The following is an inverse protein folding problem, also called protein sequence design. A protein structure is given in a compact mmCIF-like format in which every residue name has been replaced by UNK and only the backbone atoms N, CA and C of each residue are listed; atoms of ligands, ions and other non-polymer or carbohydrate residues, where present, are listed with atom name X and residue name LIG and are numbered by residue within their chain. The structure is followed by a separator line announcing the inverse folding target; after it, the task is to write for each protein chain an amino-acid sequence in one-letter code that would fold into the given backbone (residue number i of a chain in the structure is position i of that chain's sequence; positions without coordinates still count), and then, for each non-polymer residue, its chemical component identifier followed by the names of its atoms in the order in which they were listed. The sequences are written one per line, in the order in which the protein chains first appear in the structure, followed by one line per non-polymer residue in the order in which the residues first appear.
data_IF_222771922498
#
_entry.id   IF_222771922498
#
_cell.length_a   1.000
_cell.length_b   1.000
_cell.length_c   1.000
_cell.angle_alpha   90.00
_cell.angle_beta   90.00
_cell.angle_gamma   90.00
#
_symmetry.space_group_name_H-M   'P 1'
#
loop_
_entity.id
_entity.type
_entity.pdbx_description
1 polymer ?
#
# COMPACT_ATOMS: atom_id res chain seq x y z
N UNK A 1 -50.27 -7.62 -9.67
CA UNK A 1 -49.80 -7.59 -8.55
C UNK A 1 -49.48 -6.48 -8.83
N UNK A 2 -49.54 -5.23 -7.60
CA UNK A 2 -48.99 -4.11 -8.49
C UNK A 2 -47.45 -3.69 -7.66
N UNK A 3 -46.48 -3.94 -8.18
CA UNK A 3 -44.83 -3.59 -7.72
C UNK A 3 -45.07 -2.37 -6.00
N UNK A 4 -46.27 -1.55 -6.39
CA UNK A 4 -46.53 -0.62 -5.60
C UNK A 4 -46.81 -1.77 -3.63
N UNK A 5 -46.99 -2.60 -4.01
CA UNK A 5 -47.47 -3.38 -2.76
C UNK A 5 -47.06 -3.86 -1.97
N UNK A 6 -45.42 -4.29 -2.81
CA UNK A 6 -44.46 -5.14 -2.23
C UNK A 6 -43.21 -4.34 -1.34
N UNK A 7 -43.36 -2.77 -1.39
CA UNK A 7 -42.62 -2.08 -1.33
C UNK A 7 -42.32 -2.14 0.41
N UNK A 8 -41.49 -2.32 1.27
CA UNK A 8 -41.32 -2.31 2.86
C UNK A 8 -39.83 -1.36 2.81
N UNK A 9 -39.09 -1.10 1.87
CA UNK A 9 -38.52 -0.25 2.45
C UNK A 9 -38.77 1.84 2.11
N UNK A 10 -38.23 2.50 2.81
CA UNK A 10 -38.30 3.93 2.85
C UNK A 10 -37.18 4.40 1.72
N UNK A 11 -37.42 5.43 1.81
CA UNK A 11 -36.86 6.75 0.83
C UNK A 11 -35.23 6.50 1.55
N UNK A 12 -35.19 7.16 2.83
CA UNK A 12 -33.85 6.78 3.55
C UNK A 12 -32.99 5.36 4.00
N UNK A 13 -33.59 4.50 4.11
CA UNK A 13 -33.33 3.19 3.84
C UNK A 13 -32.62 2.79 2.73
N UNK A 14 -33.55 3.38 1.51
CA UNK A 14 -32.83 2.66 0.29
C UNK A 14 -31.64 3.60 -0.05
N UNK A 15 -31.95 5.01 -0.23
CA UNK A 15 -30.84 6.03 -0.08
C UNK A 15 -29.23 5.54 0.83
N UNK A 16 -29.52 4.87 1.96
CA UNK A 16 -28.38 4.35 2.86
C UNK A 16 -27.67 3.06 1.84
N UNK A 17 -28.90 2.12 1.80
CA UNK A 17 -28.46 0.99 0.94
C UNK A 17 -27.67 1.18 -0.50
N UNK A 18 -27.73 2.11 -0.77
CA UNK A 18 -27.49 2.29 -1.85
C UNK A 18 -25.56 2.50 -1.73
N UNK A 19 -25.29 3.82 -0.55
CA UNK A 19 -24.08 3.93 -0.14
C UNK A 19 -23.32 2.59 0.34
N UNK A 20 -24.35 1.75 1.22
CA UNK A 20 -23.94 0.49 1.62
C UNK A 20 -23.36 -0.38 -0.21
N UNK A 21 -24.16 -0.36 -0.45
CA UNK A 21 -23.63 -1.22 -2.14
C UNK A 21 -22.36 -0.70 -2.54
N UNK A 22 -22.00 0.35 -3.00
CA UNK A 22 -20.85 0.80 -3.14
C UNK A 22 -20.00 1.10 -2.53
N UNK A 23 -19.65 1.01 -1.30
CA UNK A 23 -18.77 0.70 -0.34
C UNK A 23 -18.03 -0.79 -0.48
N UNK A 24 -19.16 -1.89 -0.22
CA UNK A 24 -18.98 -3.34 -1.02
C UNK A 24 -18.60 -3.69 -1.85
N UNK A 25 -18.78 -2.92 -3.29
CA UNK A 25 -18.74 -2.89 -4.70
C UNK A 25 -17.37 -2.30 -4.54
N UNK A 26 -16.97 -1.30 -4.11
CA UNK A 26 -15.71 -0.94 -4.42
C UNK A 26 -14.55 -2.17 -3.44
N UNK A 27 -15.02 -2.29 -1.99
CA UNK A 27 -14.22 -3.25 -1.15
C UNK A 27 -13.86 -4.41 -2.13
N UNK A 28 -14.96 -4.95 -2.90
CA UNK A 28 -14.53 -6.27 -3.68
C UNK A 28 -13.68 -6.33 -4.66
N UNK A 29 -13.67 -5.12 -5.33
CA UNK A 29 -13.13 -4.46 -6.75
C UNK A 29 -11.42 -3.79 -6.26
N UNK A 30 -11.33 -3.49 -5.30
CA UNK A 30 -10.20 -3.05 -5.07
C UNK A 30 -9.30 -3.75 -3.87
N UNK A 31 -9.62 -4.52 -2.76
CA UNK A 31 -9.30 -4.84 -1.33
C UNK A 31 -9.53 -6.29 -1.46
N UNK A 32 -9.86 -6.79 -1.91
CA UNK A 32 -10.69 -8.65 -1.38
C UNK A 32 -10.55 -9.02 -2.73
N UNK A 33 -10.24 -10.42 -2.15
CA UNK A 33 -9.80 -11.55 -3.22
C UNK A 33 -10.51 -12.88 -2.95
N UNK A 34 -10.69 -14.13 -3.45
CA UNK A 34 -11.00 -15.35 -3.31
C UNK A 34 -12.60 -15.26 -2.91
N UNK A 35 -12.84 -15.85 -1.78
CA UNK A 35 -14.46 -15.83 -1.29
C UNK A 35 -15.00 -14.46 -0.57
N UNK A 36 -14.01 -13.97 0.04
CA UNK A 36 -14.31 -12.63 0.32
C UNK A 36 -14.92 -11.41 -0.66
N UNK A 37 -13.90 -11.89 -1.32
CA UNK A 37 -14.81 -10.77 -2.68
C UNK A 37 -15.61 -11.21 -3.41
N UNK A 38 -16.13 -12.44 -3.58
CA UNK A 38 -17.72 -12.93 -3.89
C UNK A 38 -18.83 -12.37 -2.90
N UNK A 39 -18.52 -13.09 -1.10
CA UNK A 39 -19.34 -12.17 -0.56
C UNK A 39 -19.35 -10.76 -0.32
N UNK A 40 -18.81 -9.96 -0.53
CA UNK A 40 -18.54 -8.39 -0.62
C UNK A 40 -19.51 -8.05 -1.92
N UNK A 41 -19.77 -8.84 -3.35
CA UNK A 41 -20.47 -8.57 -4.25
C UNK A 41 -21.57 -8.64 -3.95
N UNK A 42 -21.74 -9.88 -3.35
CA UNK A 42 -23.17 -10.61 -3.10
C UNK A 42 -24.41 -9.59 -2.06
N UNK A 43 -22.82 -8.90 -1.15
CA UNK A 43 -23.94 -7.60 -0.14
C UNK A 43 -23.94 -6.95 -1.06
N UNK A 44 -22.56 -6.13 -1.46
CA UNK A 44 -23.75 -5.13 -2.64
C UNK A 44 -24.49 -4.73 -3.43
N UNK A 45 -24.49 -6.33 -4.64
CA UNK A 45 -25.72 -6.30 -4.91
C UNK A 45 -27.00 -6.29 -4.91
N UNK A 46 -26.98 -7.36 -3.50
CA UNK A 46 -28.50 -7.34 -2.54
C UNK A 46 -28.66 -5.74 -2.48
N UNK A 47 -27.78 -5.15 -1.41
CA UNK A 47 -28.36 -3.87 -1.21
C UNK A 47 -28.60 -2.68 -2.19
N UNK A 48 -27.92 -2.95 -3.60
CA UNK A 48 -28.35 -2.19 -4.53
C UNK A 48 -29.65 -2.93 -5.39
N UNK A 49 -29.74 -3.84 -5.23
CA UNK A 49 -31.20 -4.34 -5.89
C UNK A 49 -31.78 -3.75 -5.07
N UNK A 50 -32.24 -3.99 -3.40
CA UNK A 50 -33.52 -3.68 -2.84
C UNK A 50 -33.39 -2.21 -2.72
N UNK A 51 -32.37 -1.66 -2.92
CA UNK A 51 -31.95 0.19 -2.78
C UNK A 51 -32.76 0.56 -4.60
N UNK A 52 -33.00 -0.40 -5.49
CA UNK A 52 -33.94 0.47 -6.71
C UNK A 52 -34.95 -0.05 -6.71
N UNK A 53 -35.46 -1.35 -6.15
CA UNK A 53 -36.50 -2.13 -5.64
C UNK A 53 -37.52 -1.46 -4.88
N UNK A 54 -37.19 -1.00 -3.69
CA UNK A 54 -38.00 -0.80 -2.66
C UNK A 54 -38.60 -2.14 -1.43
N UNK A 55 -37.74 -3.21 -2.11
CA UNK A 55 -37.99 -4.14 -1.89
C UNK A 55 -37.25 -5.29 -0.70
N UNK A 56 -37.21 -5.90 0.28
CA UNK A 56 -36.02 -6.73 0.91
C UNK A 56 -36.86 -7.53 1.56
N UNK A 57 -36.47 -8.84 1.28
CA UNK A 57 -36.79 -10.31 1.33
C UNK A 57 -36.55 -10.48 3.26
N UNK A 58 -35.23 -10.11 3.23
CA UNK A 58 -35.09 -10.24 4.81
C UNK A 58 -36.01 -9.37 5.42
N UNK A 59 -36.93 -7.93 5.34
CA UNK A 59 -37.64 -7.10 6.30
C UNK A 59 -38.81 -8.03 5.87
N UNK A 60 -39.23 -8.33 5.12
CA UNK A 60 -40.15 -9.47 5.17
C UNK A 60 -40.52 -10.66 5.89
N UNK A 61 -39.53 -11.15 6.20
CA UNK A 61 -39.62 -11.95 7.04
C UNK A 61 -39.32 -11.65 8.42
N UNK A 62 -38.73 -10.68 9.00
CA UNK A 62 -38.29 -10.19 10.30
C UNK A 62 -39.86 -9.42 10.34
N UNK A 63 -40.45 -9.27 9.27
CA UNK A 63 -41.76 -7.95 9.57
C UNK A 63 -41.41 -6.70 9.79
N UNK A 64 -40.34 -6.62 9.45
CA UNK A 64 -39.55 -4.76 9.31
C UNK A 64 -40.43 -4.11 8.02
N UNK A 65 -40.64 -3.34 8.39
CA UNK A 65 -41.06 -2.10 7.19
C UNK A 65 -40.69 -0.74 7.73
N UNK A 66 -39.91 -0.15 6.82
CA UNK A 66 -39.58 1.50 6.88
C UNK A 66 -40.44 2.37 6.02
N UNK A 67 -40.71 1.78 5.20
CA UNK A 67 -42.04 2.36 3.97
C UNK A 67 -42.94 2.92 4.66
N UNK A 68 -43.47 4.34 4.46
CA UNK A 68 -44.87 4.10 4.94
C UNK A 68 -44.45 5.15 6.70
N UNK A 69 -43.66 4.74 7.28
CA UNK A 69 -43.35 5.42 8.46
C UNK A 69 -43.08 7.13 8.27
N UNK A 70 -42.55 7.34 6.80
CA UNK A 70 -42.16 8.60 6.63
C UNK A 70 -43.80 9.31 6.33
N UNK A 71 -44.11 10.46 7.39
CA UNK A 71 -45.35 10.95 7.42
C UNK A 71 -45.19 12.21 6.08
N UNK A 72 -43.38 12.44 5.67
CA UNK A 72 -43.56 13.66 5.23
C UNK A 72 -42.71 13.26 3.67
N UNK A 73 -42.38 13.38 2.47
CA UNK A 73 -41.88 13.48 1.56
C UNK A 73 -40.56 13.71 2.26
N UNK A 74 -39.12 13.15 1.76
CA UNK A 74 -37.99 13.18 2.54
C UNK A 74 -37.48 14.13 1.57
N UNK A 75 -36.61 15.39 2.48
CA UNK A 75 -36.13 16.64 1.62
C UNK A 75 -35.59 16.20 0.58
N UNK A 76 -35.42 17.63 -0.75
CA UNK A 76 -34.88 17.36 -1.43
C UNK A 76 -33.20 17.53 -1.17
N UNK A 77 -32.84 18.30 0.26
CA UNK A 77 -31.85 18.82 0.88
C UNK A 77 -30.94 17.04 0.67
N UNK A 78 -31.69 16.32 1.50
CA UNK A 78 -31.06 15.06 1.95
C UNK A 78 -30.90 14.29 0.88
N UNK A 79 -32.22 14.29 -0.11
CA UNK A 79 -31.54 13.47 -1.41
C UNK A 79 -30.15 14.15 -1.99
N UNK A 80 -29.90 15.10 -2.61
CA UNK A 80 -28.72 16.06 -2.32
C UNK A 80 -27.42 15.76 -1.68
N UNK A 81 -28.11 15.54 -0.48
CA UNK A 81 -26.50 15.31 0.30
C UNK A 81 -26.19 13.67 0.50
N UNK A 82 -26.94 12.36 0.36
CA UNK A 82 -27.04 11.48 -0.47
C UNK A 82 -25.92 11.12 -1.84
N UNK A 83 -25.95 11.97 -2.62
CA UNK A 83 -26.16 12.32 -4.10
C UNK A 83 -24.42 12.65 -4.29
N UNK A 84 -24.19 13.28 -3.17
CA UNK A 84 -23.23 14.34 -2.92
C UNK A 84 -22.49 13.41 -2.33
N UNK A 85 -22.71 12.52 -1.14
CA UNK A 85 -21.94 11.37 -0.45
C UNK A 85 -21.18 10.18 -1.43
N UNK A 86 -22.48 9.85 -2.39
CA UNK A 86 -22.34 8.78 -3.38
C UNK A 86 -21.11 9.04 -4.14
N UNK A 87 -21.11 10.41 -4.96
CA UNK A 87 -20.01 10.73 -5.89
C UNK A 87 -18.76 10.93 -5.44
N UNK A 88 -18.60 11.41 -3.84
CA UNK A 88 -17.88 11.50 -3.27
C UNK A 88 -16.92 10.39 -3.02
N UNK A 89 -17.83 9.31 -2.55
CA UNK A 89 -17.36 7.87 -2.20
C UNK A 89 -16.52 7.57 -3.34
N UNK A 90 -16.98 7.01 -4.58
CA UNK A 90 -17.37 6.59 -6.12
C UNK A 90 -16.05 7.29 -6.41
N UNK A 91 -15.56 8.46 -5.96
CA UNK A 91 -14.07 9.10 -6.89
C UNK A 91 -13.17 9.15 -5.74
N UNK A 92 -13.17 9.64 -4.45
CA UNK A 92 -11.93 9.61 -3.40
C UNK A 92 -11.66 7.90 -3.36
N UNK A 93 -12.75 7.16 -2.71
CA UNK A 93 -12.93 5.79 -2.64
C UNK A 93 -12.44 4.59 -3.73
N UNK A 94 -12.66 5.16 -4.47
CA UNK A 94 -11.65 4.56 -6.41
C UNK A 94 -9.95 4.97 -6.23
N UNK A 95 -10.26 6.01 -6.12
CA UNK A 95 -8.76 7.26 -6.31
C UNK A 95 -7.93 6.23 -4.86
N UNK A 96 -8.36 6.10 -3.57
CA UNK A 96 -7.29 6.50 -2.68
C UNK A 96 -7.08 4.77 -2.40
N UNK A 97 -8.14 4.21 -2.52
CA UNK A 97 -8.03 2.41 -3.34
C UNK A 97 -7.34 1.70 -3.82
N UNK A 98 -7.03 2.40 -4.76
CA UNK A 98 -6.12 2.49 -6.44
C UNK A 98 -4.43 3.04 -5.74
N UNK A 99 -4.31 3.67 -4.97
CA UNK A 99 -3.67 4.68 -4.50
C UNK A 99 -2.91 3.21 -3.06
N UNK A 100 -3.72 3.06 -2.41
CA UNK A 100 -2.84 2.15 -1.06
C UNK A 100 -2.67 1.01 -1.64
N UNK A 101 -3.54 0.61 -2.65
CA UNK A 101 -2.97 -1.11 -2.86
C UNK A 101 -1.72 -1.38 -3.66
N UNK A 102 -1.45 0.16 -4.41
CA UNK A 102 0.03 0.43 -5.18
C UNK A 102 0.93 0.35 -3.94
N UNK A 103 0.50 1.36 -3.17
CA UNK A 103 1.40 1.73 -1.70
C UNK A 103 2.02 0.14 -1.13
N UNK A 104 0.76 -0.34 -0.42
CA UNK A 104 1.09 -1.42 0.44
C UNK A 104 1.79 -2.62 -0.47
N UNK A 105 1.87 -2.41 -1.31
CA UNK A 105 2.75 -3.64 -2.42
C UNK A 105 3.95 -3.02 -2.63
N UNK A 106 4.10 -2.20 -2.72
CA UNK A 106 5.55 -1.51 -3.00
C UNK A 106 6.43 -1.49 -1.21
N UNK A 107 5.76 -1.23 -0.44
CA UNK A 107 6.17 -1.54 0.98
C UNK A 107 6.49 -2.80 1.26
N UNK A 108 5.70 -4.10 1.08
CA UNK A 108 6.15 -5.11 1.10
C UNK A 108 7.15 -5.46 0.10
N UNK A 109 7.32 -4.71 -0.86
CA UNK A 109 8.00 -5.67 -2.09
C UNK A 109 9.17 -4.82 -1.10
N UNK A 110 9.80 -3.43 -1.00
CA UNK A 110 10.92 -2.79 -0.34
C UNK A 110 11.37 -3.51 0.69
N UNK A 111 10.45 -3.80 1.76
CA UNK A 111 11.30 -4.62 2.85
C UNK A 111 11.69 -5.54 2.36
N UNK A 112 11.19 -6.89 1.22
CA UNK A 112 11.86 -8.04 1.44
C UNK A 112 12.83 -7.86 0.47
N UNK A 113 13.01 -6.56 -0.47
CA UNK A 113 14.08 -6.34 -1.39
C UNK A 113 15.02 -5.46 -0.63
N UNK A 114 15.47 -4.79 0.28
CA UNK A 114 15.93 -4.77 1.21
C UNK A 114 17.15 -5.96 1.47
N UNK A 115 16.38 -7.16 2.18
CA UNK A 115 17.46 -7.80 2.10
C UNK A 115 17.81 -8.94 1.65
N UNK A 116 17.06 -8.88 0.38
CA UNK A 116 17.94 -8.93 -0.98
C UNK A 116 19.25 -8.16 -1.60
N UNK A 117 19.03 -6.86 -1.54
CA UNK A 117 20.01 -6.40 -1.76
C UNK A 117 21.32 -6.52 -0.64
N UNK A 118 20.97 -6.56 0.29
CA UNK A 118 21.93 -7.00 1.89
C UNK A 118 22.83 -8.04 1.51
N UNK A 119 21.86 -9.23 1.29
CA UNK A 119 22.56 -10.66 0.84
C UNK A 119 23.14 -10.58 -0.10
N UNK A 120 22.79 -9.92 -1.59
CA UNK A 120 23.33 -9.61 -2.88
C UNK A 120 24.87 -9.17 -2.61
N UNK A 121 24.65 -8.24 -2.03
CA UNK A 121 25.76 -6.75 -1.38
C UNK A 121 26.75 -8.12 -0.59
N UNK A 122 26.30 -8.93 0.51
CA UNK A 122 27.28 -9.41 0.96
C UNK A 122 28.11 -10.67 0.18
N UNK A 123 27.27 -11.14 -0.31
CA UNK A 123 27.56 -12.40 -1.19
C UNK A 123 28.82 -12.10 -2.19
N UNK A 124 28.80 -10.84 -2.39
CA UNK A 124 29.75 -10.29 -3.57
C UNK A 124 30.87 -9.95 -3.07
N UNK A 125 30.87 -9.36 -1.45
CA UNK A 125 32.17 -9.17 -0.44
C UNK A 125 32.60 -10.45 0.30
N UNK A 126 31.83 -11.51 0.00
CA UNK A 126 32.84 -12.74 0.32
C UNK A 126 32.51 -12.87 1.50
N UNK A 127 31.51 -12.03 2.64
CA UNK A 127 30.96 -11.84 4.04
C UNK A 127 30.12 -12.93 4.09
N UNK A 128 30.57 -14.03 4.53
CA UNK A 128 29.83 -15.23 4.57
C UNK A 128 28.45 -14.95 5.87
N UNK A 129 28.92 -14.46 7.04
CA UNK A 129 28.14 -14.55 8.72
C UNK A 129 27.14 -13.44 8.25
N UNK A 130 27.43 -12.38 7.52
CA UNK A 130 26.41 -11.28 7.15
C UNK A 130 25.83 -11.35 6.20
N UNK A 131 26.37 -12.32 4.91
CA UNK A 131 25.09 -12.84 3.86
C UNK A 131 23.90 -13.48 4.86
N UNK A 132 24.75 -14.93 5.69
CA UNK A 132 23.94 -15.74 6.06
C UNK A 132 22.50 -15.16 6.80
N UNK A 133 23.07 -14.13 7.78
CA UNK A 133 21.91 -13.51 8.40
C UNK A 133 21.23 -13.11 7.76
N UNK A 134 21.40 -11.93 6.35
CA UNK A 134 20.12 -11.34 5.53
C UNK A 134 20.05 -12.37 4.64
N UNK A 135 20.19 -13.11 4.36
CA UNK A 135 19.47 -14.25 3.91
C UNK A 135 18.00 -15.00 4.75
N UNK A 136 18.34 -15.34 5.51
CA UNK A 136 17.62 -15.59 6.66
C UNK A 136 16.16 -14.63 6.57
N UNK A 137 16.42 -13.30 7.01
CA UNK A 137 15.56 -12.08 6.68
C UNK A 137 15.09 -12.36 5.71
N UNK A 138 15.67 -11.93 4.32
CA UNK A 138 15.38 -12.40 2.94
C UNK A 138 14.23 -13.44 2.84
N UNK A 139 14.33 -14.87 3.49
CA UNK A 139 13.54 -16.21 3.17
C UNK A 139 12.16 -15.50 4.10
N UNK A 140 12.30 -15.09 5.22
CA UNK A 140 11.25 -14.92 6.40
C UNK A 140 10.33 -13.61 5.45
N UNK A 141 10.75 -12.60 5.14
CA UNK A 141 10.02 -11.60 4.27
C UNK A 141 9.48 -11.54 3.37
N UNK A 142 10.05 -12.49 2.27
CA UNK A 142 9.70 -12.93 0.54
C UNK A 142 8.92 -14.23 1.80
N UNK A 143 8.69 -14.73 2.49
CA UNK A 143 7.50 -15.85 2.63
C UNK A 143 6.55 -15.04 2.70
N UNK A 144 6.28 -14.20 3.85
CA UNK A 144 5.52 -13.25 3.80
C UNK A 144 4.76 -12.73 2.32
N UNK A 145 5.46 -12.21 1.72
CA UNK A 145 4.98 -11.66 0.76
C UNK A 145 4.77 -12.66 -0.06
N UNK A 146 5.31 -13.76 -0.55
CA UNK A 146 5.08 -14.81 -1.27
C UNK A 146 2.79 -15.38 -0.99
N UNK A 147 2.98 -15.77 0.37
CA UNK A 147 2.00 -16.25 1.23
C UNK A 147 0.76 -15.11 0.99
N UNK A 148 0.88 -13.60 1.35
CA UNK A 148 0.10 -12.54 1.14
C UNK A 148 -0.07 -12.43 -0.88
N UNK A 149 0.82 -12.38 -1.97
CA UNK A 149 0.20 -11.88 -3.31
C UNK A 149 0.05 -13.31 -3.84
N UNK A 150 0.38 -14.65 -3.96
CA UNK A 150 -0.03 -15.40 -4.77
C UNK A 150 -1.50 -15.95 -5.01
N UNK A 151 -1.94 -15.91 -3.44
CA UNK A 151 -3.44 -16.07 -2.55
C UNK A 151 -4.40 -15.59 -3.31
N UNK A 152 -3.88 -13.87 -3.28
CA UNK A 152 -4.70 -12.57 -3.64
C UNK A 152 -3.73 -11.69 -4.64
N UNK A 153 -4.57 -10.92 -5.57
CA UNK A 153 -3.97 -10.19 -6.37
C UNK A 153 -4.84 -9.02 -6.00
N UNK A 154 -4.07 -7.61 -5.10
CA UNK A 154 -4.95 -6.51 -4.93
C UNK A 154 -4.89 -6.39 -6.35
N UNK A 155 -5.81 -4.57 -6.46
CA UNK A 155 -5.77 -4.24 -7.76
C UNK A 155 -4.78 -3.56 -8.70
N UNK A 156 -3.04 -3.20 -7.99
CA UNK A 156 -2.40 -2.75 -8.23
C UNK A 156 -1.39 -4.26 -9.39
N UNK A 157 -1.45 -5.14 -8.66
CA UNK A 157 -1.53 -6.16 -9.76
C UNK A 157 -2.43 -7.47 -10.14
N UNK A 158 -3.40 -7.22 -9.96
CA UNK A 158 -4.86 -7.72 -10.62
C UNK A 158 -4.74 -8.22 -11.99
N UNK A 159 -4.48 -7.38 -12.82
CA UNK A 159 -4.06 -8.03 -14.36
C UNK A 159 -3.16 -8.55 -14.90
N UNK A 160 -1.63 -8.43 -13.55
CA UNK A 160 -0.91 -9.39 -14.08
C UNK A 160 -1.02 -11.02 -14.23
N UNK A 161 -1.12 -11.66 -15.06
CA UNK A 161 -1.19 -12.70 -15.59
C UNK A 161 0.02 -13.74 -15.10
N UNK A 162 0.77 -13.00 -15.47
CA UNK A 162 2.47 -13.98 -15.41
C UNK A 162 2.94 -13.71 -13.83
N UNK A 163 2.22 -13.25 -12.75
CA UNK A 163 2.80 -12.28 -11.60
C UNK A 163 3.17 -13.97 -10.59
N UNK A 164 2.07 -14.74 -10.75
CA UNK A 164 2.71 -15.88 -9.63
C UNK A 164 3.70 -16.62 -10.54
N UNK A 165 4.00 -17.19 -11.96
CA UNK A 165 4.89 -18.04 -12.44
C UNK A 165 6.31 -16.98 -12.41
N UNK A 166 6.08 -15.76 -12.13
CA UNK A 166 7.75 -15.26 -11.98
C UNK A 166 7.94 -15.07 -10.89
N UNK A 167 7.42 -15.25 -9.47
CA UNK A 167 7.35 -15.55 -7.92
C UNK A 167 7.88 -16.87 -7.46
N UNK A 168 7.14 -17.57 -8.27
CA UNK A 168 8.09 -19.05 -8.55
C UNK A 168 9.83 -19.40 -9.08
N UNK A 169 9.63 -18.44 -9.63
CA UNK A 169 11.18 -18.41 -10.27
C UNK A 169 11.80 -18.08 -9.45
N UNK A 170 11.61 -16.57 -8.60
CA UNK A 170 12.36 -16.24 -8.12
C UNK A 170 12.16 -16.63 -6.76
N UNK A 171 11.36 -17.97 -5.95
CA UNK A 171 11.40 -18.82 -5.19
C UNK A 171 12.56 -19.75 -5.70
N UNK A 172 12.28 -20.16 -6.28
CA UNK A 172 13.56 -21.53 -7.17
C UNK A 172 14.79 -20.92 -7.31
N UNK A 173 15.09 -19.61 -7.31
CA UNK A 173 16.24 -19.37 -7.49
C UNK A 173 17.36 -18.75 -5.77
N UNK A 174 16.46 -17.81 -4.89
CA UNK A 174 16.20 -18.28 -3.76
C UNK A 174 16.46 -19.27 -2.97
N UNK A 175 15.75 -19.98 -3.10
CA UNK A 175 16.18 -21.36 -2.69
C UNK A 175 17.38 -22.45 -2.44
N UNK A 176 17.69 -22.25 -4.09
CA UNK A 176 18.24 -23.09 -4.31
C UNK A 176 19.91 -22.73 -4.21
N UNK A 177 20.10 -21.20 -3.93
CA UNK A 177 21.34 -20.40 -2.96
C UNK A 177 21.41 -21.34 -1.77
N UNK A 178 20.53 -21.96 -0.77
CA UNK A 178 20.87 -22.00 0.43
C UNK A 178 22.15 -22.45 0.80
N UNK A 179 22.51 -23.52 0.66
CA UNK A 179 23.61 -24.32 0.80
C UNK A 179 25.02 -23.77 -0.03
N UNK A 180 25.07 -23.29 -0.92
CA UNK A 180 26.01 -22.20 -1.32
C UNK A 180 26.05 -20.56 0.02
N UNK A 181 25.06 -20.33 -0.08
CA UNK A 181 25.26 -19.25 0.89
C UNK A 181 25.97 -19.52 2.26
N UNK A 182 25.44 -20.65 2.46
CA UNK A 182 25.66 -20.83 4.33
C UNK A 182 26.92 -21.45 4.48
N UNK A 183 27.49 -22.70 3.06
CA UNK A 183 28.70 -23.41 3.40
C UNK A 183 29.38 -23.41 1.54
N UNK A 184 28.75 -23.10 0.37
CA UNK A 184 29.67 -23.39 -0.53
C UNK A 184 29.99 -22.04 -1.05
N UNK A 185 29.98 -22.39 -2.24
CA UNK A 185 30.58 -20.83 -3.08
C UNK A 185 29.74 -19.77 -3.16
N UNK A 186 30.16 -18.58 -2.24
CA UNK A 186 29.50 -17.08 -2.01
C UNK A 186 29.42 -16.01 -3.51
N UNK A 187 30.48 -16.24 -4.24
CA UNK A 187 30.85 -15.42 -5.58
C UNK A 187 29.39 -16.29 -6.63
N UNK A 188 29.39 -17.65 -6.21
CA UNK A 188 28.44 -18.16 -7.40
C UNK A 188 27.10 -17.84 -7.16
N UNK A 189 26.35 -17.48 -5.69
CA UNK A 189 25.72 -17.36 -5.23
C UNK A 189 25.39 -15.86 -5.32
N UNK A 190 26.39 -15.06 -5.39
CA UNK A 190 25.92 -13.71 -6.09
C UNK A 190 26.09 -13.36 -7.22
N UNK A 191 26.09 -14.10 -8.42
CA UNK A 191 26.07 -14.07 -9.65
C UNK A 191 24.62 -14.30 -9.66
N UNK A 192 24.25 -16.29 -9.03
CA UNK A 192 22.72 -16.24 -9.15
C UNK A 192 21.77 -15.28 -9.01
N UNK A 193 21.81 -14.56 -7.47
CA UNK A 193 21.11 -13.81 -7.09
C UNK A 193 20.39 -12.81 -8.14
N UNK A 194 21.88 -12.16 -9.12
CA UNK A 194 21.53 -11.31 -9.61
C UNK A 194 19.93 -11.36 -10.73
N UNK A 195 19.80 -12.90 -11.11
CA UNK A 195 18.66 -13.40 -12.09
C UNK A 195 17.52 -12.63 -11.15
N UNK A 196 17.29 -12.86 -10.26
CA UNK A 196 15.91 -11.90 -9.22
C UNK A 196 15.87 -10.52 -10.13
N UNK A 197 16.94 -9.83 -10.33
CA UNK A 197 16.92 -8.23 -10.37
C UNK A 197 15.71 -8.24 -11.48
N UNK A 198 16.10 -8.86 -13.00
CA UNK A 198 15.08 -8.07 -13.69
C UNK A 198 13.74 -8.95 -13.77
N UNK A 199 13.27 -9.78 -12.73
CA UNK A 199 12.16 -10.16 -12.86
C UNK A 199 11.39 -9.10 -12.05
N UNK A 200 11.89 -9.22 -11.28
CA UNK A 200 10.87 -7.89 -10.48
C UNK A 200 10.62 -6.69 -10.59
N UNK A 201 12.10 -6.10 -11.35
CA UNK A 201 11.94 -5.25 -12.54
C UNK A 201 10.36 -5.59 -13.57
N UNK A 202 10.17 -6.47 -14.48
CA UNK A 202 9.45 -7.02 -15.44
C UNK A 202 8.29 -6.42 -14.71
N UNK A 203 7.81 -7.34 -13.32
CA UNK A 203 6.52 -7.05 -12.31
C UNK A 203 6.19 -5.65 -12.25
N UNK A 204 7.60 -4.94 -11.45
CA UNK A 204 7.12 -3.38 -11.37
C UNK A 204 6.68 -2.65 -12.83
N UNK A 205 7.36 -2.90 -13.79
CA UNK A 205 6.81 -2.25 -14.92
C UNK A 205 5.47 -2.77 -16.03
N UNK A 206 5.29 -3.83 -15.55
CA UNK A 206 4.19 -4.14 -16.18
C UNK A 206 3.04 -4.05 -15.50
N UNK A 207 2.99 -3.54 -14.19
CA UNK A 207 1.78 -3.03 -13.28
C UNK A 207 1.90 -1.61 -13.26
N UNK A 208 3.14 -0.97 -14.03
CA UNK A 208 2.81 0.49 -13.90
C UNK A 208 3.13 1.32 -12.74
N UNK A 209 4.33 0.29 -11.81
CA UNK A 209 5.40 1.16 -11.08
C UNK A 209 6.33 2.16 -11.41
N UNK A 210 6.40 2.96 -11.02
CA UNK A 210 7.57 4.08 -12.07
C UNK A 210 8.31 3.83 -10.63
N UNK A 211 9.88 3.45 -11.72
CA UNK A 211 10.80 3.53 -10.51
C UNK A 211 11.22 4.76 -9.46
N UNK A 212 10.50 5.87 -9.81
CA UNK A 212 10.27 7.09 -8.70
C UNK A 212 9.93 6.63 -7.38
N UNK A 213 8.44 5.99 -7.59
CA UNK A 213 7.52 5.30 -7.18
C UNK A 213 8.22 4.39 -5.72
N UNK A 214 9.22 3.30 -6.34
CA UNK A 214 9.77 2.32 -5.89
C UNK A 214 10.78 3.11 -5.19
N UNK A 215 11.62 4.34 -5.36
CA UNK A 215 12.61 4.88 -4.62
C UNK A 215 11.82 5.66 -3.10
N UNK A 216 10.96 6.54 -4.08
CA UNK A 216 10.29 7.44 -2.93
C UNK A 216 9.76 6.50 -1.60
N UNK A 217 9.03 5.08 -2.33
CA UNK A 217 8.84 4.30 -0.91
C UNK A 217 10.25 3.73 0.11
N UNK A 218 11.18 3.57 -0.64
CA UNK A 218 12.86 2.94 -0.17
C UNK A 218 13.57 4.22 1.03
N UNK A 219 12.99 5.17 0.08
CA UNK A 219 13.51 6.68 1.08
C UNK A 219 12.40 6.79 2.36
N UNK A 220 11.21 6.70 2.09
CA UNK A 220 9.67 6.88 2.65
C UNK A 220 10.06 6.09 4.49
N UNK A 221 10.76 4.59 4.08
CA UNK A 221 10.97 3.98 5.44
C UNK A 221 12.38 4.27 5.90
N UNK A 222 13.40 4.93 5.18
CA UNK A 222 14.68 5.67 5.94
C UNK A 222 13.54 6.43 6.71
N UNK A 223 13.65 7.72 5.81
CA UNK A 223 12.85 9.18 6.70
C UNK A 223 12.32 8.75 8.14
N UNK A 224 11.26 7.30 8.23
CA UNK A 224 10.56 7.55 9.43
C UNK A 224 11.38 7.04 10.37
N UNK A 225 12.79 6.49 10.47
CA UNK A 225 13.90 6.71 11.12
C UNK A 225 14.57 7.91 11.52
N UNK A 226 14.54 8.48 11.24
CA UNK A 226 14.88 10.31 11.19
C UNK A 226 13.62 10.44 12.20
N UNK A 227 12.57 10.73 11.78
CA UNK A 227 11.19 10.88 12.10
C UNK A 227 11.30 10.51 13.99
N UNK A 228 11.35 9.21 14.12
CA UNK A 228 11.49 8.35 15.16
C UNK A 228 12.39 8.72 15.82
N UNK A 229 13.92 9.01 15.65
CA UNK A 229 14.89 9.77 16.50
C UNK A 229 14.55 11.30 16.58
N UNK A 230 13.77 12.14 15.98
CA UNK A 230 13.37 13.53 16.11
C UNK A 230 12.59 13.40 17.41
N UNK A 231 11.37 12.44 17.14
CA UNK A 231 10.59 12.62 17.94
C UNK A 231 10.69 11.87 19.43
N UNK A 232 12.27 11.31 19.62
CA UNK A 232 12.26 10.56 20.62
C UNK A 232 13.00 12.14 21.47
N UNK A 233 13.83 13.02 20.62
CA UNK A 233 15.09 14.24 21.06
C UNK A 233 16.49 13.26 21.27
N UNK A 234 16.51 12.06 20.15
CA UNK A 234 17.84 11.49 20.53
C UNK A 234 18.60 11.83 19.38
N UNK A 235 19.46 13.29 19.46
CA UNK A 235 20.38 13.70 18.41
C UNK A 235 21.29 12.74 17.73
N UNK A 236 21.46 11.56 18.68
CA UNK A 236 22.81 10.83 18.47
C UNK A 236 21.94 10.21 17.55
N UNK A 237 20.87 9.14 17.88
CA UNK A 237 20.60 8.17 16.86
C UNK A 237 20.11 8.52 15.60
N UNK A 238 19.57 9.98 15.61
CA UNK A 238 19.39 10.71 14.66
C UNK A 238 20.58 10.75 13.22
N UNK A 239 21.83 11.25 13.95
CA UNK A 239 23.15 11.26 12.97
C UNK A 239 23.29 9.71 13.20
N UNK A 240 23.40 8.99 13.44
CA UNK A 240 23.61 7.24 13.27
C UNK A 240 22.57 6.87 12.33
N UNK A 241 21.66 6.88 12.15
CA UNK A 241 20.67 6.80 10.96
C UNK A 241 20.49 7.29 9.51
N UNK A 242 21.07 8.83 9.67
CA UNK A 242 21.37 9.66 8.50
C UNK A 242 22.22 9.91 7.27
N UNK A 243 23.04 8.62 7.45
CA UNK A 243 23.88 8.31 6.23
C UNK A 243 23.14 7.29 5.15
N UNK A 244 22.14 6.57 5.71
CA UNK A 244 21.47 5.55 5.03
C UNK A 244 20.70 6.12 4.44
N UNK A 245 19.57 7.31 5.10
CA UNK A 245 18.26 8.17 4.89
C UNK A 245 18.89 8.99 3.82
N UNK A 246 20.28 9.91 3.99
CA UNK A 246 21.08 10.71 2.63
C UNK A 246 21.31 9.54 1.55
N UNK A 247 21.54 8.13 1.62
CA UNK A 247 21.33 7.59 0.39
C UNK A 247 20.39 7.30 -0.60
N UNK A 248 19.43 7.18 0.37
CA UNK A 248 18.17 7.02 -0.14
C UNK A 248 17.52 7.59 -0.88
N UNK A 249 17.92 9.02 -0.31
CA UNK A 249 16.96 10.06 -1.09
C UNK A 249 18.07 10.78 -2.31
N UNK A 250 19.32 10.71 -1.85
CA UNK A 250 20.55 10.40 -3.23
C UNK A 250 19.48 9.40 -4.62
N UNK A 251 19.42 8.62 -4.28
CA UNK A 251 18.73 7.11 -5.59
C UNK A 251 17.62 8.24 -5.96
N UNK A 252 16.91 9.00 -5.43
CA UNK A 252 15.40 9.31 -5.35
C UNK A 252 15.83 10.53 -6.52
N UNK A 253 16.84 11.23 -5.92
CA UNK A 253 17.47 12.40 -7.29
C UNK A 253 18.05 12.01 -8.04
N UNK A 254 18.97 11.08 -8.25
CA UNK A 254 19.34 10.58 -9.58
C UNK A 254 18.42 10.30 -10.38
N UNK A 255 16.95 10.18 -10.28
CA UNK A 255 16.01 9.45 -11.35
C UNK A 255 15.24 10.84 -11.73
N UNK A 256 14.77 12.13 -10.59
CA UNK A 256 14.21 12.84 -10.51
C UNK A 256 14.93 14.01 -9.38
N UNK A 257 15.75 15.14 -9.99
CA UNK A 257 15.76 16.47 -9.23
C UNK A 257 15.80 17.55 -9.49
N UNK A 258 14.25 17.66 -9.00
CA UNK A 258 13.43 18.74 -9.17
C UNK A 258 13.33 19.56 -7.88
N UNK A 259 12.84 20.67 -8.08
CA UNK A 259 12.05 21.77 -6.63
C UNK A 259 11.14 21.22 -5.69
N UNK A 260 10.80 19.80 -6.06
CA UNK A 260 9.91 19.42 -4.81
C UNK A 260 10.87 18.58 -4.63
N UNK A 261 11.79 17.55 -5.01
CA UNK A 261 12.52 16.71 -4.50
C UNK A 261 13.43 17.48 -3.46
N UNK A 262 14.12 18.89 -4.01
CA UNK A 262 15.20 19.53 -3.74
C UNK A 262 14.41 20.22 -1.88
N UNK A 263 13.12 20.44 -2.17
CA UNK A 263 12.25 21.01 -0.95
C UNK A 263 12.65 19.97 -0.01
N UNK A 264 12.91 18.36 -0.19
CA UNK A 264 12.55 17.59 0.87
C UNK A 264 14.19 17.45 1.15
N UNK A 265 14.98 17.63 0.43
CA UNK A 265 16.32 17.66 0.55
C UNK A 265 16.97 18.38 1.65
N UNK A 266 16.53 19.96 1.19
CA UNK A 266 16.29 20.83 2.10
C UNK A 266 15.81 20.42 4.18
N UNK A 267 14.63 19.98 3.84
CA UNK A 267 13.90 19.66 4.86
C UNK A 267 14.81 19.00 6.20
N UNK A 268 15.44 17.50 5.28
CA UNK A 268 15.98 16.96 5.71
C UNK A 268 17.60 17.08 6.25
N UNK A 269 18.01 18.30 5.27
CA UNK A 269 19.74 19.12 6.11
C UNK A 269 19.66 19.50 7.39
N UNK A 270 18.35 20.68 7.26
CA UNK A 270 18.06 21.69 8.32
C UNK A 270 17.78 20.38 9.53
N UNK A 271 16.91 19.25 9.09
CA UNK A 271 16.99 18.39 10.44
C UNK A 271 18.25 17.69 11.20
N UNK A 272 19.18 17.84 10.26
CA UNK A 272 20.30 16.90 10.77
C UNK A 272 20.87 18.03 11.06
N UNK A 273 20.91 19.74 10.78
CA UNK A 273 22.03 20.75 11.13
C UNK A 273 21.03 20.28 12.80
N UNK A 274 20.14 20.67 13.24
CA UNK A 274 19.75 20.95 14.57
C UNK A 274 20.71 19.64 15.55
N UNK A 275 19.95 18.20 15.01
CA UNK A 275 20.61 17.59 15.22
C UNK A 275 22.16 17.87 15.75
N UNK A 276 22.89 18.49 14.96
CA UNK A 276 24.32 18.72 15.31
C UNK A 276 24.57 19.72 16.03
N UNK A 277 23.81 20.79 16.38
CA UNK A 277 23.66 21.74 16.89
C UNK A 277 23.11 21.56 18.24
N UNK A 278 22.79 20.34 18.28
CA UNK A 278 22.43 19.49 20.01
C UNK A 278 21.04 20.50 20.42
N UNK A 279 20.50 20.97 18.99
CA UNK A 279 18.65 21.79 19.52
C UNK A 279 17.81 20.58 19.47
N UNK A 280 18.25 19.98 20.52
CA UNK A 280 17.10 18.23 20.63
C UNK A 280 15.31 18.89 20.51
N UNK A 281 15.10 19.94 20.99
CA UNK A 281 13.98 20.45 21.71
C UNK A 281 12.83 20.90 20.26
N UNK A 282 14.29 21.20 19.15
CA UNK A 282 13.49 21.89 17.84
C UNK A 282 12.97 20.67 16.82
N UNK A 283 13.97 18.94 17.17
CA UNK A 283 13.97 18.34 16.11
C UNK A 283 12.56 17.48 15.69
N UNK A 284 11.82 17.79 16.64
CA UNK A 284 10.36 16.64 16.08
C UNK A 284 9.46 18.02 15.31
N UNK A 285 9.79 19.14 15.49
CA UNK A 285 9.12 19.81 14.97
C UNK A 285 9.42 20.44 13.63
N UNK A 286 10.85 19.98 12.96
CA UNK A 286 11.85 20.34 12.08
C UNK A 286 10.96 19.06 11.23
N UNK A 287 11.36 17.29 11.85
CA UNK A 287 11.18 16.20 11.11
C UNK A 287 9.42 16.51 10.57
N UNK A 288 9.03 16.79 11.46
CA UNK A 288 7.33 17.23 10.84
C UNK A 288 7.47 17.57 9.97
N UNK A 289 7.90 18.95 9.50
CA UNK A 289 7.89 20.01 8.15
C UNK A 289 8.39 18.60 6.82
N UNK A 290 9.22 17.93 7.77
CA UNK A 290 10.04 16.90 6.62
C UNK A 290 9.39 15.96 6.21
N UNK A 291 8.63 15.53 6.96
CA UNK A 291 7.30 14.53 6.65
C UNK A 291 6.50 15.01 5.54
N UNK A 292 5.48 16.25 6.38
CA UNK A 292 4.85 17.44 5.48
C UNK A 292 5.04 17.78 3.71
N UNK A 293 6.49 17.65 3.94
CA UNK A 293 6.74 18.02 2.31
C UNK A 293 6.60 16.74 1.48
N UNK A 294 7.42 15.33 1.75
CA UNK A 294 7.66 14.37 1.42
C UNK A 294 6.14 13.56 1.24
N UNK A 295 5.40 14.02 2.13
CA UNK A 295 3.82 13.43 1.96
C UNK A 295 3.27 14.01 0.48
N UNK A 296 3.21 15.39 0.19
CA UNK A 296 2.69 16.41 -0.45
C UNK A 296 3.37 15.55 -2.26
N UNK A 297 4.70 15.50 -2.40
CA UNK A 297 5.83 15.08 -3.11
C UNK A 297 5.21 13.43 -3.29
N UNK A 298 5.32 12.28 -2.77
CA UNK A 298 4.93 11.03 -1.93
C UNK A 298 3.09 10.92 -3.56
N UNK A 299 2.01 11.75 -2.44
CA UNK A 299 0.68 11.35 -3.08
C UNK A 299 0.75 11.51 -4.53
N UNK A 300 1.58 12.64 -5.26
CA UNK A 300 1.66 13.36 -6.35
C UNK A 300 1.97 12.23 -7.19
N UNK A 301 3.38 11.54 -6.83
CA UNK A 301 4.20 10.74 -7.63
C UNK A 301 4.64 9.59 -7.76
N UNK A 302 4.19 9.03 -6.46
CA UNK A 302 4.42 7.20 -6.64
C UNK A 302 2.93 6.90 -6.37
#
# INVERSE_FOLDING_TARGET
MKLKELKNEGTIDRLARLLIAEIFILGAFFWFGGAWQIIFYVVGIISLVTSITGFCALYKVFGIRTFGIETKPTSIYIKAVFAVLFVVIAIAGSYYSAFFTKKFFLDDYSRMNNYYKQTLFYTGQDKRAEAVDNYNKLIAEYSVFLSKYTAYHPYAIKSDTQFNADIEKVSSIINSLKENVYTGDLKQSHTSFEAVRPIFQDILKRNNFSMLAVTLVDFHDAMEKIIAAADAKDATQLLAVYPEVDSKLKAVEEIVNDSEIQSIRTKLEETVALAKDGKADLLSAKAAELKSVFVKVYLKRA
#
